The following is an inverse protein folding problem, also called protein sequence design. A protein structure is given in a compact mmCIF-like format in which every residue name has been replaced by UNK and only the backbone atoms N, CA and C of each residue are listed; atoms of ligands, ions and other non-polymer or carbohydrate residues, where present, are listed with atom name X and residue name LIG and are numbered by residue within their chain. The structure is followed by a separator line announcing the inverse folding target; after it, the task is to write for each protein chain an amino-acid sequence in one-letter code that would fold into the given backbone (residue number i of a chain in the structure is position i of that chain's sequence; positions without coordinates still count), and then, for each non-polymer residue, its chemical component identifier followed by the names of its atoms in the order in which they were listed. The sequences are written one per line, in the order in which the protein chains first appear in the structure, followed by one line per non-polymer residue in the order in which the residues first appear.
data_IF_727840960449
#
_entry.id   IF_727840960449
#
_cell.length_a   1.000
_cell.length_b   1.000
_cell.length_c   1.000
_cell.angle_alpha   90.00
_cell.angle_beta   90.00
_cell.angle_gamma   90.00
#
_symmetry.space_group_name_H-M   'P 1'
#
loop_
_entity.id
_entity.type
_entity.pdbx_description
1 polymer ?
#
# COMPACT_ATOMS: atom_id res chain seq x y z
N UNK A 1 -26.80 25.67 -0.33
CA UNK A 1 -26.11 26.51 0.97
C UNK A 1 -25.21 26.24 0.25
N UNK A 2 -24.67 27.65 -0.60
CA UNK A 2 -23.59 27.90 -1.19
C UNK A 2 -23.09 28.91 -0.69
N UNK A 3 -21.42 28.33 0.19
CA UNK A 3 -20.64 28.33 0.55
C UNK A 3 -19.90 29.51 -0.53
N UNK A 4 -19.94 30.82 -0.65
CA UNK A 4 -19.12 31.79 -1.31
C UNK A 4 -17.92 32.01 -0.43
N UNK A 5 -17.28 30.85 -0.73
CA UNK A 5 -15.62 31.57 -0.86
C UNK A 5 -15.02 32.62 -0.94
N UNK A 6 -14.85 33.45 -0.08
CA UNK A 6 -14.93 35.10 0.12
C UNK A 6 -13.31 35.40 -0.55
N UNK A 7 -12.92 35.57 -1.84
CA UNK A 7 -11.31 35.61 -2.18
C UNK A 7 -11.46 36.76 -1.99
N UNK A 8 -10.07 36.98 -0.58
CA UNK A 8 -9.27 37.83 -0.28
C UNK A 8 -8.17 38.28 -1.32
N UNK A 9 -7.98 39.43 -1.72
CA UNK A 9 -7.24 39.88 -2.14
C UNK A 9 -5.92 39.73 -2.57
N UNK A 10 -5.27 38.80 -1.58
CA UNK A 10 -3.97 38.31 -1.45
C UNK A 10 -3.46 36.61 -1.93
N UNK A 11 -4.77 36.13 -1.96
CA UNK A 11 -4.89 34.65 -2.80
C UNK A 11 -4.63 34.63 -3.40
N UNK A 12 -3.60 33.95 -3.74
CA UNK A 12 -3.05 33.85 -5.22
C UNK A 12 -3.20 32.41 -5.80
N UNK A 13 -4.59 31.61 -6.12
CA UNK A 13 -5.14 29.95 -6.07
C UNK A 13 -3.63 29.08 -7.27
N UNK A 14 -3.78 27.98 -6.43
CA UNK A 14 -2.51 27.37 -7.21
C UNK A 14 -3.01 27.30 -8.60
N UNK A 15 -2.44 27.13 -9.48
CA UNK A 15 -2.76 27.04 -11.05
C UNK A 15 -3.46 26.47 -11.74
N UNK A 16 -3.68 25.33 -10.95
CA UNK A 16 -4.44 24.07 -11.25
C UNK A 16 -5.87 24.09 -10.21
N UNK A 17 -6.16 24.92 -9.57
CA UNK A 17 -7.03 24.77 -9.10
C UNK A 17 -8.17 26.15 -10.25
N UNK A 18 -7.06 27.48 -10.40
CA UNK A 18 -8.11 28.22 -11.79
C UNK A 18 -7.91 26.75 -12.55
N UNK A 19 -7.23 26.35 -13.31
CA UNK A 19 -7.70 25.04 -14.91
C UNK A 19 -8.89 24.45 -14.73
N UNK A 20 -8.71 24.02 -13.49
CA UNK A 20 -10.17 22.65 -13.18
C UNK A 20 -11.05 23.28 -12.22
N UNK A 21 -11.75 24.59 -11.82
CA UNK A 21 -12.45 24.94 -10.86
C UNK A 21 -13.76 24.59 -11.08
N UNK A 22 -13.85 25.11 -12.62
CA UNK A 22 -15.34 24.67 -13.46
C UNK A 22 -15.83 23.56 -13.43
N UNK A 23 -16.89 23.33 -12.52
CA UNK A 23 -17.55 21.64 -12.35
C UNK A 23 -17.63 20.97 -14.12
N UNK A 24 -17.52 19.49 -14.36
CA UNK A 24 -17.56 19.26 -15.49
C UNK A 24 -16.35 18.32 -15.77
N UNK A 25 -16.70 17.37 -16.86
CA UNK A 25 -15.14 16.55 -17.24
C UNK A 25 -14.17 16.91 -17.80
N UNK A 26 -13.44 17.05 -16.48
CA UNK A 26 -11.68 17.25 -17.45
C UNK A 26 -10.97 15.93 -17.76
N UNK A 27 -10.59 15.46 -18.94
CA UNK A 27 -9.36 14.07 -19.83
C UNK A 27 -8.43 14.15 -18.75
N UNK A 28 -7.48 15.59 -18.34
CA UNK A 28 -6.45 15.54 -17.94
C UNK A 28 -6.47 14.81 -16.51
N UNK A 29 -7.69 15.10 -15.70
CA UNK A 29 -7.73 14.57 -14.27
C UNK A 29 -8.17 13.23 -14.55
N UNK A 30 -9.35 12.53 -15.23
CA UNK A 30 -10.08 11.13 -15.21
C UNK A 30 -9.20 10.32 -16.03
N UNK A 31 -7.80 10.92 -16.85
CA UNK A 31 -6.75 9.66 -17.20
C UNK A 31 -6.50 8.69 -16.22
N UNK A 32 -5.36 10.13 -15.22
CA UNK A 32 -4.68 9.25 -14.54
C UNK A 32 -5.46 8.08 -13.10
N UNK A 33 -6.79 8.72 -13.29
CA UNK A 33 -7.48 8.18 -12.25
C UNK A 33 -8.44 6.92 -12.64
N UNK A 34 -8.56 6.78 -13.72
CA UNK A 34 -8.92 5.84 -14.99
C UNK A 34 -8.00 4.46 -14.46
N UNK A 35 -6.58 4.86 -15.12
CA UNK A 35 -5.18 4.17 -14.94
C UNK A 35 -4.91 3.53 -13.60
N UNK A 36 -5.28 4.14 -12.55
CA UNK A 36 -4.57 4.11 -11.42
C UNK A 36 -6.02 3.17 -10.75
N UNK A 37 -7.31 3.35 -11.12
CA UNK A 37 -8.44 2.51 -10.95
C UNK A 37 -8.24 1.30 -11.90
N UNK A 38 -7.52 0.97 -12.81
CA UNK A 38 -7.57 -0.09 -13.40
C UNK A 38 -6.45 -0.95 -12.98
N UNK A 39 -5.16 -0.33 -12.68
CA UNK A 39 -4.17 -1.10 -11.46
C UNK A 39 -4.47 -1.35 -10.34
N UNK A 40 -5.18 -0.63 -9.75
CA UNK A 40 -5.98 -0.56 -7.89
C UNK A 40 -7.11 -2.47 -7.90
N UNK A 41 -7.74 -2.37 -9.51
CA UNK A 41 -8.11 -3.93 -9.26
C UNK A 41 -7.01 -4.80 -9.76
N UNK A 42 -6.41 -4.81 -10.21
CA UNK A 42 -5.38 -6.13 -10.38
C UNK A 42 -4.62 -6.20 -8.84
N UNK A 43 -3.99 -5.33 -8.63
CA UNK A 43 -3.65 -5.20 -7.32
C UNK A 43 -4.27 -6.05 -5.89
N UNK A 44 -5.41 -5.34 -5.86
CA UNK A 44 -6.39 -5.71 -5.23
C UNK A 44 -6.29 -7.21 -5.57
N UNK A 45 -6.69 -8.08 -6.56
CA UNK A 45 -7.23 -9.27 -6.38
C UNK A 45 -5.57 -10.03 -6.34
N UNK A 46 -4.65 -9.61 -6.50
CA UNK A 46 -3.00 -9.81 -6.00
C UNK A 46 -3.27 -9.95 -5.26
N UNK A 47 -3.30 -8.71 -4.33
CA UNK A 47 -2.71 -9.17 -2.96
C UNK A 47 -3.67 -9.57 -2.19
N UNK A 48 -5.13 -9.87 -2.40
CA UNK A 48 -6.07 -10.67 -1.58
C UNK A 48 -5.65 -12.03 -1.55
N UNK A 49 -5.01 -12.51 -3.34
CA UNK A 49 -4.21 -13.54 -3.33
C UNK A 49 -3.67 -14.44 -2.34
N UNK A 50 -2.18 -13.34 -2.14
CA UNK A 50 -1.00 -13.53 -1.16
C UNK A 50 -1.44 -13.18 0.19
N UNK A 51 -2.92 -12.92 0.69
CA UNK A 51 -2.91 -12.99 2.12
C UNK A 51 -3.97 -13.92 2.16
N UNK A 52 -4.62 -14.48 0.86
CA UNK A 52 -5.53 -15.60 0.94
C UNK A 52 -4.36 -17.09 1.43
N UNK A 53 -3.61 -17.00 0.59
CA UNK A 53 -2.89 -17.95 0.41
C UNK A 53 -1.96 -18.66 1.85
N UNK A 54 -1.61 -17.34 2.39
CA UNK A 54 -0.55 -17.27 3.40
C UNK A 54 -1.64 -18.16 4.67
N UNK A 55 -3.06 -17.28 4.59
CA UNK A 55 -3.42 -17.70 5.73
C UNK A 55 -3.96 -19.10 5.67
N UNK A 56 -4.39 -19.65 4.26
CA UNK A 56 -5.03 -21.48 4.18
C UNK A 56 -3.72 -21.91 4.47
N UNK A 57 -2.52 -21.68 4.26
CA UNK A 57 -1.65 -22.68 4.22
C UNK A 57 -0.46 -22.62 5.54
N UNK A 58 -1.13 -21.20 6.43
CA UNK A 58 -0.38 -20.94 7.75
C UNK A 58 0.15 -22.28 8.65
N UNK A 59 -1.16 -23.12 8.61
CA UNK A 59 -1.00 -23.94 9.37
C UNK A 59 -0.40 -25.40 8.89
N UNK A 60 -0.18 -25.35 7.59
CA UNK A 60 0.28 -26.92 7.05
C UNK A 60 2.09 -26.67 6.67
N UNK A 61 2.53 -25.55 6.47
CA UNK A 61 3.81 -25.41 5.84
C UNK A 61 4.38 -24.37 6.35
N UNK A 62 5.65 -24.75 7.29
CA UNK A 62 6.75 -23.93 7.92
C UNK A 62 6.77 -22.97 7.46
N UNK A 63 7.73 -22.85 6.09
CA UNK A 63 7.51 -21.74 5.18
C UNK A 63 6.72 -20.72 5.54
N UNK A 64 5.62 -20.75 5.66
CA UNK A 64 4.50 -19.76 5.77
C UNK A 64 4.67 -19.08 7.25
N UNK A 65 5.24 -19.62 8.17
CA UNK A 65 5.08 -19.16 9.71
C UNK A 65 6.45 -18.23 9.93
N UNK A 66 7.38 -18.45 8.51
CA UNK A 66 8.50 -17.60 9.22
C UNK A 66 7.94 -16.01 8.87
N UNK A 67 8.56 -14.99 9.78
CA UNK A 67 8.14 -13.81 10.29
C UNK A 67 7.85 -13.16 8.81
N UNK A 68 8.78 -13.25 8.00
CA UNK A 68 8.98 -12.74 6.36
C UNK A 68 7.62 -12.85 5.88
N UNK A 69 7.37 -13.96 5.50
CA UNK A 69 6.04 -14.57 5.37
C UNK A 69 4.71 -13.62 5.94
N UNK A 70 4.52 -13.09 6.85
CA UNK A 70 3.69 -12.85 8.16
C UNK A 70 3.74 -11.31 7.91
N UNK A 71 5.08 -10.76 7.24
CA UNK A 71 5.38 -9.37 7.10
C UNK A 71 4.86 -9.10 5.57
N UNK A 72 4.99 -9.70 4.89
CA UNK A 72 4.52 -10.06 3.47
C UNK A 72 2.96 -9.76 3.39
N UNK A 73 1.95 -11.14 3.91
CA UNK A 73 0.62 -10.89 4.15
C UNK A 73 0.54 -9.84 4.74
N UNK A 74 0.87 -9.06 5.97
CA UNK A 74 0.25 -8.19 6.45
C UNK A 74 0.73 -6.79 5.18
N UNK A 75 1.90 -6.58 4.73
CA UNK A 75 2.14 -5.79 3.75
C UNK A 75 1.08 -5.95 2.49
N UNK A 76 0.55 -6.90 1.83
CA UNK A 76 -0.05 -6.96 0.99
C UNK A 76 -1.92 -6.83 1.27
N UNK A 77 -2.39 -7.13 2.74
CA UNK A 77 -2.93 -6.83 3.39
C UNK A 77 -3.36 -5.06 3.08
N UNK A 78 -2.58 -4.23 3.78
CA UNK A 78 -1.95 -2.53 3.67
C UNK A 78 -2.90 -2.42 2.46
N UNK A 79 -1.64 -3.00 1.38
CA UNK A 79 -1.86 -2.69 -0.37
C UNK A 79 -3.49 -2.70 -0.55
N UNK A 80 -3.91 -3.68 -0.50
CA UNK A 80 -5.20 -3.81 -0.52
C UNK A 80 -6.21 -2.82 0.01
N UNK A 81 -6.41 -1.91 0.95
CA UNK A 81 -6.18 -1.32 2.05
C UNK A 81 -6.51 0.12 0.83
N UNK A 82 -5.13 0.38 0.62
CA UNK A 82 -4.53 1.52 -0.16
C UNK A 82 -4.78 2.08 -1.36
N UNK A 83 -5.13 0.61 -1.99
CA UNK A 83 -5.41 0.57 -3.60
C UNK A 83 -6.84 0.80 -3.50
N UNK A 84 -7.71 0.74 -2.14
CA UNK A 84 -9.40 0.94 -1.92
C UNK A 84 -9.57 2.59 -2.35
N UNK A 85 -8.70 3.64 -2.22
CA UNK A 85 -8.08 5.14 -2.33
C UNK A 85 -9.02 5.40 -3.66
N UNK A 86 -8.11 4.22 -4.48
CA UNK A 86 -8.20 4.93 -6.07
C UNK A 86 -9.27 4.87 -6.80
N UNK A 87 -10.53 3.77 -5.53
CA UNK A 87 -12.03 4.20 -5.96
C UNK A 87 -12.39 5.48 -5.89
N UNK A 88 -11.88 6.03 -4.87
CA UNK A 88 -12.50 7.58 -4.63
C UNK A 88 -12.18 8.10 -5.25
N UNK A 89 -11.11 8.49 -5.36
CA UNK A 89 -9.88 9.48 -7.03
C UNK A 89 -10.93 9.02 -8.22
N UNK A 90 -11.04 7.75 -8.90
CA UNK A 90 -11.97 7.52 -9.94
C UNK A 90 -13.43 8.07 -9.72
N UNK A 91 -13.97 7.91 -8.37
CA UNK A 91 -15.63 8.42 -8.82
C UNK A 91 -15.62 10.20 -8.94
N UNK A 92 -14.29 10.56 -8.17
CA UNK A 92 -14.46 11.90 -8.17
C UNK A 92 -14.29 12.74 -9.53
N UNK A 93 -13.40 12.39 -9.82
CA UNK A 93 -13.24 12.65 -11.10
C UNK A 93 -14.22 12.09 -12.69
N UNK A 94 -15.01 11.06 -12.37
CA UNK A 94 -15.66 10.81 -13.31
C UNK A 94 -17.03 11.52 -13.12
N UNK A 95 -17.32 11.68 -11.88
CA UNK A 95 -18.74 12.61 -11.52
C UNK A 95 -18.15 14.48 -11.92
N UNK A 96 -16.73 14.60 -11.89
CA UNK A 96 -17.09 15.81 -12.47
C UNK A 96 -16.53 17.22 -11.35
N UNK A 97 -16.96 16.62 -10.10
CA UNK A 97 -16.42 17.06 -8.96
C UNK A 97 -15.32 17.24 -8.78
N UNK A 98 -14.64 17.76 -9.42
CA UNK A 98 -13.10 18.18 -9.65
C UNK A 98 -12.29 18.32 -8.31
N UNK A 99 -13.25 19.33 -7.15
CA UNK A 99 -12.69 19.07 -6.07
C UNK A 99 -13.62 19.41 -5.02
N UNK A 100 -13.06 18.63 -3.91
CA UNK A 100 -13.87 17.86 -2.68
C UNK A 100 -12.99 18.99 -1.52
N UNK A 101 -14.09 20.00 -0.86
CA UNK A 101 -13.67 20.58 0.61
C UNK A 101 -12.37 19.54 1.45
N UNK A 102 -11.45 19.66 1.72
CA UNK A 102 -9.91 19.21 2.26
C UNK A 102 -10.27 18.83 3.63
N UNK A 103 -11.08 18.49 3.91
CA UNK A 103 -11.59 18.22 5.59
C UNK A 103 -12.59 16.90 4.90
N UNK A 104 -13.60 17.01 4.42
CA UNK A 104 -13.94 15.84 3.68
C UNK A 104 -13.03 14.75 2.72
N UNK A 105 -12.35 15.44 1.92
CA UNK A 105 -11.11 14.55 1.13
C UNK A 105 -10.41 14.06 2.86
N UNK A 106 -9.79 14.72 3.59
CA UNK A 106 -8.96 14.02 4.51
C UNK A 106 -9.68 13.02 5.25
N UNK A 107 -11.40 12.95 5.71
CA UNK A 107 -12.03 12.41 6.11
C UNK A 107 -11.91 10.92 5.42
N UNK A 108 -12.50 10.63 4.13
CA UNK A 108 -12.31 9.42 3.44
C UNK A 108 -11.02 9.11 3.09
N UNK A 109 -10.30 9.82 2.51
CA UNK A 109 -8.66 9.43 2.22
C UNK A 109 -7.34 9.11 3.09
N UNK A 110 -7.57 9.57 4.08
CA UNK A 110 -6.15 9.64 5.44
C UNK A 110 -6.51 8.14 5.66
N UNK A 111 -7.76 6.94 5.90
CA UNK A 111 -6.97 5.66 5.72
C UNK A 111 -6.13 5.10 4.49
N UNK A 112 -6.23 5.41 3.41
CA UNK A 112 -6.04 5.02 2.32
C UNK A 112 -3.73 5.82 2.36
N UNK A 113 -3.90 7.07 2.76
CA UNK A 113 -2.90 7.80 2.85
C UNK A 113 -2.10 6.95 3.60
N UNK A 114 -2.51 6.37 5.29
CA UNK A 114 -1.61 5.90 6.06
C UNK A 114 -1.39 5.05 5.70
N UNK A 115 -2.12 4.00 5.03
CA UNK A 115 -1.72 2.54 4.82
C UNK A 115 -0.03 2.74 3.55
N UNK A 116 -0.58 3.53 2.79
CA UNK A 116 0.68 3.59 1.74
C UNK A 116 2.02 4.04 2.13
N UNK A 117 1.90 5.04 3.37
CA UNK A 117 2.77 5.29 4.35
C UNK A 117 3.33 4.08 5.13
N UNK A 118 2.21 3.06 5.34
CA UNK A 118 3.21 2.43 6.42
C UNK A 118 3.66 1.38 5.35
N UNK A 119 2.86 1.18 4.08
CA UNK A 119 3.64 -0.25 3.25
C UNK A 119 4.86 -0.06 2.55
N UNK A 120 5.11 1.49 2.47
CA UNK A 120 6.19 2.04 2.05
C UNK A 120 7.32 1.40 3.27
N UNK A 121 7.27 1.91 4.59
CA UNK A 121 7.75 1.26 5.73
C UNK A 121 8.19 0.34 6.01
N UNK A 122 7.43 -0.36 5.92
CA UNK A 122 7.33 -2.01 5.79
C UNK A 122 8.50 -2.28 4.85
N UNK A 123 8.08 -2.30 3.51
CA UNK A 123 8.59 -2.56 2.05
C UNK A 123 10.47 -2.56 2.77
N UNK A 124 10.78 -0.69 2.88
CA UNK A 124 11.96 -0.58 3.62
C UNK A 124 12.63 -1.46 4.50
N UNK A 125 11.60 -1.73 5.29
CA UNK A 125 12.64 -2.70 6.21
C UNK A 125 12.50 -4.00 5.75
N UNK A 126 11.50 -4.59 5.32
CA UNK A 126 11.71 -6.09 4.99
C UNK A 126 13.08 -5.91 3.31
N UNK A 127 13.23 -4.49 3.02
CA UNK A 127 14.28 -4.43 1.99
C UNK A 127 15.73 -4.57 2.92
N UNK A 128 16.07 -4.09 4.08
CA UNK A 128 17.03 -3.82 5.07
C UNK A 128 17.44 -4.89 5.97
N UNK A 129 16.36 -5.92 6.18
CA UNK A 129 16.41 -7.32 6.77
C UNK A 129 17.17 -8.41 5.18
N UNK A 130 16.34 -8.26 4.37
CA UNK A 130 17.31 -9.37 3.12
C UNK A 130 18.28 -8.71 2.75
N UNK A 131 18.88 -7.47 2.61
CA UNK A 131 20.32 -7.15 2.41
C UNK A 131 21.05 -7.07 3.51
N UNK A 132 20.68 -6.97 4.41
CA UNK A 132 21.67 -7.54 5.96
C UNK A 132 21.88 -9.12 5.89
N UNK A 133 21.22 -9.84 5.39
CA UNK A 133 20.85 -10.90 5.61
C UNK A 133 21.85 -11.52 4.43
N UNK A 134 21.96 -11.02 3.48
CA UNK A 134 23.03 -11.43 2.01
C UNK A 134 24.03 -11.07 2.44
N UNK A 135 24.65 -9.43 3.21
CA UNK A 135 25.49 -9.25 3.09
C UNK A 135 26.17 -10.08 4.27
N UNK A 136 25.82 -10.13 5.32
CA UNK A 136 26.20 -10.76 6.89
C UNK A 136 25.38 -12.43 7.04
N UNK A 137 25.82 -13.30 6.18
CA UNK A 137 25.55 -14.76 6.53
C UNK A 137 26.01 -15.40 7.59
N UNK A 138 26.98 -14.85 8.21
CA UNK A 138 27.82 -15.68 8.96
C UNK A 138 26.29 -15.02 10.92
N UNK A 139 25.61 -14.33 10.67
CA UNK A 139 25.08 -14.48 11.95
C UNK A 139 23.22 -15.56 11.70
N UNK A 140 22.71 -15.87 10.27
CA UNK A 140 21.30 -16.94 10.40
C UNK A 140 22.65 -18.51 10.74
N UNK A 141 23.26 -18.27 10.00
CA UNK A 141 24.14 -19.71 9.89
C UNK A 141 24.79 -19.86 11.55
N UNK A 142 25.03 -19.21 12.37
CA UNK A 142 25.32 -19.60 13.69
C UNK A 142 23.97 -20.03 15.04
N UNK A 143 23.10 -19.17 14.50
CA UNK A 143 21.96 -19.46 15.02
C UNK A 143 21.75 -20.97 14.54
N UNK A 144 21.06 -21.08 13.56
CA UNK A 144 20.59 -22.27 12.83
C UNK A 144 21.35 -23.34 13.25
N UNK A 145 22.83 -23.14 13.10
CA UNK A 145 24.03 -24.23 14.22
C UNK A 145 23.62 -24.60 15.39
N UNK A 146 23.28 -23.30 16.16
CA UNK A 146 23.07 -23.95 17.06
C UNK A 146 21.99 -24.21 18.05
N UNK A 147 20.78 -23.81 16.96
CA UNK A 147 19.61 -24.77 17.00
C UNK A 147 19.43 -26.57 16.76
N UNK A 148 20.31 -26.92 15.86
CA UNK A 148 21.01 -27.90 15.10
C UNK A 148 21.84 -28.32 16.52
N UNK A 149 22.77 -28.64 16.97
CA UNK A 149 23.41 -28.86 17.95
C UNK A 149 22.97 -29.39 18.77
N UNK A 150 21.49 -28.36 19.79
CA UNK A 150 20.50 -28.69 20.57
C UNK A 150 19.85 -29.61 20.44
N UNK A 151 19.30 -30.28 19.06
CA UNK A 151 18.33 -31.08 18.49
C UNK A 151 18.79 -32.53 18.14
N UNK A 152 20.21 -33.09 17.78
CA UNK A 152 20.47 -34.32 17.79
C UNK A 152 19.85 -34.84 16.27
N UNK A 153 19.58 -34.06 15.40
CA UNK A 153 19.17 -34.45 14.05
C UNK A 153 20.22 -34.45 13.22
N UNK A 154 19.80 -35.92 12.52
CA UNK A 154 21.00 -35.97 11.61
C UNK A 154 21.30 -34.98 10.32
N UNK A 155 22.58 -35.01 9.92
CA UNK A 155 22.75 -34.05 9.14
C UNK A 155 22.00 -35.08 7.59
N UNK A 156 21.49 -33.97 7.06
CA UNK A 156 21.05 -34.60 5.89
C UNK A 156 22.10 -33.69 4.45
N UNK A 157 23.02 -34.85 4.51
CA UNK A 157 23.89 -34.80 3.14
C UNK A 157 23.15 -34.58 2.03
N UNK A 158 23.29 -33.69 1.06
CA UNK A 158 22.96 -33.45 -0.40
C UNK A 158 23.60 -31.93 -0.53
#
# INVERSE_FOLDING_TARGET
MSDDFSVGPNNSFPSVYIAYSSPGFHFPLFFPAFVLGFVSVIGIFLNSSVCYITWKYWGKYTVFKCKTSVLIAINSFLEVLHQSGHFVFLYVTATGINFIKASLAFKIEAFSVINSNCVSFMLLTLSIDRVLAVAFPVFPLGVALRFQSSTNLPVLET
#
